data_IF_759102679274
#
_entry.id   IF_759102679274
#
_cell.length_a   1.000
_cell.length_b   1.000
_cell.length_c   1.000
_cell.angle_alpha   90.00
_cell.angle_beta   90.00
_cell.angle_gamma   90.00
#
_symmetry.space_group_name_H-M   'P 1'
#
loop_
_entity.id
_entity.type
_entity.pdbx_description
1 polymer ?
#
# COMPACT_ATOMS: atom_id res chain seq x y z
N UNK A 1 21.33 -12.66 17.31
CA UNK A 1 20.08 -13.51 16.96
C UNK A 1 20.74 -14.13 15.78
N UNK A 2 20.16 -15.36 15.13
CA UNK A 2 20.68 -16.07 14.65
C UNK A 2 19.68 -15.61 13.26
N UNK A 3 20.42 -14.90 12.45
CA UNK A 3 19.71 -14.93 10.76
C UNK A 3 18.65 -16.24 10.67
N UNK A 4 17.32 -16.84 10.53
CA UNK A 4 16.78 -17.50 10.36
C UNK A 4 17.55 -17.52 8.85
N UNK A 5 17.73 -19.16 8.44
CA UNK A 5 17.95 -19.55 7.27
C UNK A 5 16.95 -19.34 5.91
N UNK A 6 16.04 -18.91 6.28
CA UNK A 6 14.60 -18.80 5.74
C UNK A 6 14.19 -17.25 5.36
N UNK A 7 15.23 -16.34 5.81
CA UNK A 7 15.19 -14.66 5.60
C UNK A 7 15.58 -14.18 4.63
N UNK A 8 15.05 -14.38 3.28
CA UNK A 8 15.65 -13.66 2.00
C UNK A 8 15.77 -12.09 1.74
N UNK A 9 15.28 -11.45 3.25
CA UNK A 9 15.39 -9.74 3.46
C UNK A 9 15.45 -9.87 4.55
N UNK A 10 16.94 -10.07 5.27
CA UNK A 10 17.22 -9.45 6.35
C UNK A 10 17.19 -7.88 6.76
N UNK A 11 16.42 -6.95 7.61
CA UNK A 11 16.62 -6.29 7.92
C UNK A 11 15.98 -5.58 9.56
N UNK A 12 15.90 -4.65 10.23
CA UNK A 12 16.12 -4.22 11.32
C UNK A 12 17.24 -4.59 12.50
N UNK A 13 18.76 -4.42 11.46
CA UNK A 13 19.23 -5.51 12.53
C UNK A 13 20.27 -4.40 12.78
N UNK A 14 21.24 -4.95 14.13
CA UNK A 14 21.63 -3.87 14.62
C UNK A 14 22.83 -3.29 14.14
N UNK A 15 23.31 -3.75 13.10
CA UNK A 15 24.44 -3.18 12.16
C UNK A 15 23.88 -2.83 10.65
N UNK A 16 24.40 -2.14 9.85
CA UNK A 16 23.51 -1.79 9.13
C UNK A 16 24.12 -2.75 7.94
N UNK A 17 23.90 -2.82 7.00
CA UNK A 17 24.07 -3.72 5.91
C UNK A 17 24.04 -3.43 4.46
N UNK A 18 24.56 -3.65 3.60
CA UNK A 18 24.69 -3.10 2.38
C UNK A 18 22.94 -3.52 1.73
N UNK A 19 22.68 -2.08 0.76
CA UNK A 19 21.25 -2.42 -0.51
C UNK A 19 22.02 -3.50 -1.29
N UNK A 20 21.36 -4.59 -1.63
CA UNK A 20 20.92 -5.85 -2.39
C UNK A 20 19.59 -6.01 -3.33
N UNK A 21 20.45 -6.77 -4.61
CA UNK A 21 19.52 -6.92 -5.33
C UNK A 21 18.05 -8.05 -5.00
N UNK A 22 17.03 -7.36 -4.97
CA UNK A 22 15.52 -8.40 -5.24
C UNK A 22 15.75 -9.88 -5.90
N UNK A 23 15.13 -10.46 -5.03
CA UNK A 23 15.34 -12.07 -5.20
C UNK A 23 14.46 -12.39 -6.04
N UNK A 24 13.04 -11.76 -6.07
CA UNK A 24 11.65 -12.42 -6.60
C UNK A 24 11.54 -11.62 -7.99
N UNK A 25 10.36 -12.61 -8.39
CA UNK A 25 10.01 -11.90 -10.04
C UNK A 25 9.44 -10.35 -10.00
N UNK A 26 9.76 -9.67 -10.76
CA UNK A 26 8.47 -8.35 -10.57
C UNK A 26 7.33 -8.82 -11.14
N UNK A 27 7.08 -9.49 -12.02
CA UNK A 27 5.95 -9.78 -12.65
C UNK A 27 6.11 -11.65 -12.51
N UNK A 28 5.08 -11.91 -11.93
CA UNK A 28 5.35 -13.23 -11.84
C UNK A 28 4.39 -13.76 -12.68
N UNK A 29 3.34 -13.23 -13.25
CA UNK A 29 2.50 -14.85 -14.45
C UNK A 29 3.52 -14.54 -16.02
N UNK A 30 3.42 -15.93 -16.34
CA UNK A 30 3.94 -16.11 -17.59
C UNK A 30 2.94 -16.83 -18.17
N UNK A 31 3.56 -16.89 -20.02
CA UNK A 31 2.30 -17.63 -20.92
C UNK A 31 0.97 -17.26 -21.13
N UNK A 32 0.04 -17.79 -21.23
CA UNK A 32 -1.45 -17.30 -21.15
C UNK A 32 -2.21 -16.63 -19.99
N UNK A 33 -1.30 -16.67 -18.95
CA UNK A 33 -1.79 -15.99 -17.87
C UNK A 33 -1.76 -14.42 -17.80
N UNK A 34 -0.01 -14.18 -18.59
CA UNK A 34 0.33 -12.80 -19.02
C UNK A 34 0.28 -12.22 -19.87
N UNK A 35 -0.27 -12.96 -20.95
CA UNK A 35 -1.52 -12.50 -22.03
C UNK A 35 -2.92 -11.83 -22.32
N UNK A 36 -3.50 -12.92 -21.05
CA UNK A 36 -4.93 -13.02 -21.37
C UNK A 36 -5.59 -11.89 -20.27
N UNK A 37 -4.82 -11.08 -20.20
CA UNK A 37 -5.32 -9.92 -19.06
C UNK A 37 -5.45 -8.47 -19.43
N UNK A 38 -5.52 -7.84 -18.82
CA UNK A 38 -6.19 -6.24 -18.86
C UNK A 38 -5.12 -5.14 -19.08
N UNK A 39 -4.14 -5.66 -18.61
CA UNK A 39 -2.45 -5.12 -19.01
C UNK A 39 -2.04 -5.39 -20.50
N UNK A 40 -1.70 -4.02 -21.13
CA UNK A 40 -1.20 -4.18 -22.39
C UNK A 40 0.28 -4.76 -22.10
N UNK A 41 1.49 -5.14 -23.10
CA UNK A 41 2.71 -5.66 -22.81
C UNK A 41 3.59 -3.93 -22.50
N UNK A 42 3.05 -3.11 -22.82
CA UNK A 42 3.38 -1.90 -22.86
C UNK A 42 3.15 -1.39 -21.27
N UNK A 43 2.59 -1.32 -20.68
CA UNK A 43 2.07 -1.47 -19.33
C UNK A 43 2.47 -2.37 -18.31
N UNK A 44 2.93 -4.00 -18.52
CA UNK A 44 3.49 -4.72 -17.99
C UNK A 44 5.15 -4.28 -18.14
N UNK A 45 5.82 -3.84 -19.12
CA UNK A 45 6.94 -3.22 -19.25
C UNK A 45 7.37 -2.36 -18.55
N UNK A 46 6.64 -1.44 -18.27
CA UNK A 46 6.97 0.00 -17.11
C UNK A 46 6.31 -0.61 -16.06
N UNK A 47 5.52 -1.20 -15.07
CA UNK A 47 5.40 -1.68 -14.24
C UNK A 47 6.53 -2.31 -13.77
N UNK A 48 7.25 -3.54 -14.71
CA UNK A 48 8.35 -4.15 -14.56
C UNK A 48 9.68 -3.20 -14.45
N UNK A 49 9.67 -2.69 -15.37
CA UNK A 49 10.85 -0.93 -15.04
C UNK A 49 11.11 0.18 -14.05
N UNK A 50 9.68 0.75 -13.80
CA UNK A 50 9.30 1.68 -12.89
C UNK A 50 9.05 1.10 -11.26
N UNK A 51 8.18 0.14 -11.24
CA UNK A 51 7.58 -0.63 -9.91
C UNK A 51 6.35 0.31 -9.90
N UNK A 52 6.33 0.86 -10.96
CA UNK A 52 4.37 1.80 -10.77
C UNK A 52 3.70 1.62 -12.19
N UNK A 53 2.46 1.94 -11.94
CA UNK A 53 1.28 2.32 -13.35
C UNK A 53 0.12 3.23 -13.00
N UNK A 54 -0.31 3.90 -13.73
CA UNK A 54 -0.72 5.16 -13.21
C UNK A 54 -1.83 5.21 -14.73
N UNK A 55 -3.25 5.08 -13.82
CA UNK A 55 -4.76 5.25 -14.71
C UNK A 55 -5.71 6.40 -14.49
N UNK A 56 -5.64 7.45 -14.92
CA UNK A 56 -6.67 8.82 -14.54
C UNK A 56 -8.16 8.59 -14.60
N UNK A 57 -8.48 7.35 -15.31
CA UNK A 57 -10.00 7.14 -14.65
C UNK A 57 -10.71 6.00 -15.05
N UNK A 58 -10.25 5.66 -13.58
CA UNK A 58 -10.46 4.39 -13.10
C UNK A 58 -11.89 3.63 -12.28
N UNK A 59 -12.33 4.98 -11.84
CA UNK A 59 -13.70 5.03 -11.30
C UNK A 59 -13.86 6.38 -11.80
N UNK A 60 -15.22 6.36 -12.45
CA UNK A 60 -16.16 7.43 -12.24
C UNK A 60 -16.70 8.40 -11.37
N UNK A 61 -16.67 9.71 -11.77
CA UNK A 61 -17.21 10.71 -10.91
C UNK A 61 -18.34 10.15 -9.49
N UNK A 62 -19.33 9.28 -10.72
CA UNK A 62 -20.42 9.15 -9.49
C UNK A 62 -20.29 8.32 -7.97
N UNK A 63 -19.32 7.35 -8.93
CA UNK A 63 -18.46 6.37 -7.64
C UNK A 63 -18.09 6.68 -6.42
N UNK A 64 -17.22 7.77 -7.36
CA UNK A 64 -15.92 8.53 -6.26
C UNK A 64 -16.72 9.61 -5.45
N UNK A 65 -17.91 9.90 -5.91
CA UNK A 65 -19.41 10.54 -5.09
C UNK A 65 -19.53 10.06 -3.92
N UNK A 66 -19.87 8.74 -4.31
CA UNK A 66 -21.01 7.57 -2.98
C UNK A 66 -19.71 7.03 -2.04
N UNK A 67 -18.48 6.98 -2.95
CA UNK A 67 -17.35 7.03 -1.52
C UNK A 67 -17.02 7.75 -0.76
N UNK A 68 -17.35 9.09 -1.12
CA UNK A 68 -17.17 9.99 -0.60
C UNK A 68 -18.02 10.15 1.03
N UNK A 69 -19.37 9.82 0.42
CA UNK A 69 -20.92 10.27 1.06
C UNK A 69 -20.49 9.11 1.70
N UNK A 70 -19.86 8.02 1.86
CA UNK A 70 -19.84 6.71 3.05
C UNK A 70 -18.91 7.27 3.85
N UNK A 71 -17.73 7.95 3.21
CA UNK A 71 -16.59 8.40 4.26
C UNK A 71 -16.97 9.65 5.31
N UNK A 72 -17.55 10.92 4.63
CA UNK A 72 -18.39 11.52 6.17
C UNK A 72 -19.25 11.06 6.80
N UNK A 73 -19.99 9.46 6.29
CA UNK A 73 -21.03 8.94 7.13
C UNK A 73 -19.96 8.33 8.52
N UNK A 74 -18.78 8.06 8.37
CA UNK A 74 -18.02 7.36 9.18
C UNK A 74 -17.31 8.37 9.75
N UNK A 75 -16.88 9.26 9.36
CA UNK A 75 -16.49 10.46 10.25
C UNK A 75 -17.47 10.96 11.32
N UNK A 76 -18.59 11.17 11.19
CA UNK A 76 -19.71 10.76 12.37
C UNK A 76 -20.22 9.52 12.88
N UNK A 77 -19.66 8.22 12.81
CA UNK A 77 -19.80 6.85 13.39
C UNK A 77 -19.27 7.09 14.71
N UNK A 78 -19.40 6.99 16.00
CA UNK A 78 -18.79 7.10 17.28
C UNK A 78 -18.12 5.24 17.25
N UNK A 79 -18.75 4.58 16.76
CA UNK A 79 -18.44 3.30 17.06
C UNK A 79 -17.48 2.85 15.46
N UNK A 80 -17.10 3.40 14.38
CA UNK A 80 -15.80 3.97 13.59
C UNK A 80 -14.86 4.13 14.28
N UNK A 81 -14.81 5.37 14.84
CA UNK A 81 -14.12 6.62 15.58
C UNK A 81 -13.23 5.60 16.97
N UNK A 82 -13.98 4.87 17.66
CA UNK A 82 -13.34 4.21 18.59
C UNK A 82 -13.17 2.69 17.99
N UNK A 83 -12.98 2.68 17.06
CA UNK A 83 -12.54 1.04 16.38
C UNK A 83 -10.94 0.96 16.50
N UNK A 84 -10.20 -0.02 16.83
CA UNK A 84 -8.78 -0.22 16.94
C UNK A 84 -8.23 0.08 15.86
N UNK A 85 -8.88 -0.04 14.56
CA UNK A 85 -8.28 0.26 13.13
C UNK A 85 -8.11 1.43 12.98
N UNK A 86 -9.07 2.61 13.69
CA UNK A 86 -9.31 3.89 13.48
C UNK A 86 -7.92 4.87 14.26
N UNK A 87 -7.26 5.31 13.13
CA UNK A 87 -5.95 6.23 13.26
C UNK A 87 -5.90 7.75 13.75
N UNK A 88 -5.96 8.61 14.82
CA UNK A 88 -6.35 10.13 14.15
C UNK A 88 -4.72 10.89 14.50
N UNK A 89 -4.98 12.02 13.84
CA UNK A 89 -3.65 12.96 13.74
C UNK A 89 -3.31 13.10 15.45
N UNK A 90 -2.05 13.43 15.49
CA UNK A 90 -0.84 13.84 16.67
C UNK A 90 -1.62 14.74 17.59
N UNK A 91 -2.44 14.85 18.76
CA UNK A 91 -3.35 15.72 19.06
C UNK A 91 -4.55 16.34 18.76
N UNK A 92 -4.98 15.76 17.95
CA UNK A 92 -6.20 15.69 17.70
C UNK A 92 -7.35 14.75 17.19
N UNK A 93 -8.74 15.22 17.77
CA UNK A 93 -9.35 14.24 16.85
C UNK A 93 -9.86 14.08 15.44
N UNK A 94 -8.74 14.82 14.59
CA UNK A 94 -9.38 14.35 13.33
C UNK A 94 -8.59 13.10 12.55
N UNK A 95 -9.62 11.87 12.09
CA UNK A 95 -8.75 11.10 10.88
C UNK A 95 -8.02 11.14 10.04
N UNK A 96 -7.13 10.22 10.74
CA UNK A 96 -5.94 10.21 9.59
C UNK A 96 -5.84 8.93 8.63
N UNK A 97 -6.08 7.77 9.14
CA UNK A 97 -6.21 6.69 8.84
C UNK A 97 -7.59 5.60 9.22
N UNK A 98 -8.08 5.25 8.41
CA UNK A 98 -9.03 3.63 8.97
C UNK A 98 -9.24 2.71 8.36
N UNK A 99 -8.41 1.42 8.89
CA UNK A 99 -7.89 -0.04 8.52
C UNK A 99 -9.44 -0.82 8.20
N UNK A 100 -9.05 -1.84 7.34
CA UNK A 100 -10.12 -2.85 7.31
C UNK A 100 -11.45 -2.38 6.84
N UNK A 101 -11.31 -1.20 5.78
CA UNK A 101 -12.48 -0.40 5.47
C UNK A 101 -13.57 -1.97 4.54
N UNK A 102 -12.74 -3.19 4.44
CA UNK A 102 -13.25 -3.61 3.35
C UNK A 102 -14.48 -4.78 4.33
N UNK A 103 -13.98 -4.71 5.80
CA UNK A 103 -15.22 -5.59 6.50
C UNK A 103 -16.19 -4.46 7.21
N UNK A 104 -15.56 -2.99 7.18
CA UNK A 104 -16.58 -2.29 7.04
C UNK A 104 -17.60 -1.66 6.41
N UNK A 105 -17.50 -2.23 5.50
CA UNK A 105 -18.47 -1.68 4.15
C UNK A 105 -18.32 -2.63 3.03
N UNK A 106 -19.98 -2.95 2.59
CA UNK A 106 -20.06 -3.89 1.76
C UNK A 106 -20.09 -2.70 0.15
N UNK A 107 -20.03 -1.37 0.18
CA UNK A 107 -19.10 -1.03 -0.92
C UNK A 107 -17.71 -1.41 -1.06
N UNK A 108 -17.16 -1.10 -0.15
CA UNK A 108 -15.64 -1.49 0.14
C UNK A 108 -15.17 -2.53 -0.04
N UNK A 109 -15.93 -3.70 0.30
CA UNK A 109 -15.83 -4.88 0.18
C UNK A 109 -16.09 -5.17 -1.42
N UNK A 110 -16.74 -4.65 -2.02
CA UNK A 110 -16.85 -5.33 -3.65
C UNK A 110 -15.98 -4.57 -4.42
N UNK A 111 -15.57 -3.36 -4.37
CA UNK A 111 -14.37 -2.89 -5.20
C UNK A 111 -13.22 -3.40 -5.02
N UNK A 112 -13.02 -4.18 -3.94
CA UNK A 112 -11.97 -5.07 -3.19
C UNK A 112 -11.75 -6.26 -5.02
N UNK A 113 -13.16 -6.79 -5.13
CA UNK A 113 -13.37 -8.16 -5.60
C UNK A 113 -14.02 -7.30 -7.49
N UNK A 114 -13.68 -6.12 -7.48
CA UNK A 114 -13.47 -5.67 -8.94
C UNK A 114 -13.30 -6.51 -9.74
N UNK A 115 -13.58 -7.16 -11.18
CA UNK A 115 -12.71 -7.74 -12.08
C UNK A 115 -11.95 -6.77 -12.54
N UNK A 116 -12.01 -6.04 -12.74
CA UNK A 116 -11.28 -5.03 -13.45
C UNK A 116 -9.73 -5.03 -12.50
N UNK A 117 -9.98 -5.43 -11.30
CA UNK A 117 -8.52 -5.31 -10.19
C UNK A 117 -7.70 -6.73 -9.95
N UNK A 118 -9.15 -8.05 -10.24
CA UNK A 118 -8.33 -9.32 -9.87
C UNK A 118 -7.47 -9.54 -11.32
N UNK A 119 -8.06 -9.16 -12.09
CA UNK A 119 -7.85 -9.50 -13.42
C UNK A 119 -6.43 -9.03 -13.48
N UNK A 120 -5.82 -7.53 -13.38
CA UNK A 120 -4.65 -6.94 -12.90
C UNK A 120 -3.99 -7.79 -12.10
N UNK A 121 -4.39 -7.98 -10.98
CA UNK A 121 -3.59 -8.45 -10.00
C UNK A 121 -3.02 -10.08 -10.48
N UNK A 122 -4.14 -11.06 -11.27
CA UNK A 122 -3.62 -12.07 -11.75
C UNK A 122 -2.18 -11.90 -13.10
N UNK A 123 -2.17 -10.90 -13.75
CA UNK A 123 -1.05 -10.41 -14.47
C UNK A 123 -0.41 -10.12 -13.62
N UNK A 124 -0.17 -9.29 -12.97
CA UNK A 124 1.16 -9.35 -11.79
C UNK A 124 2.04 -10.19 -10.70
N UNK A 125 0.83 -10.79 -10.25
CA UNK A 125 1.06 -11.73 -9.08
C UNK A 125 1.36 -13.26 -9.33
N UNK A 126 0.65 -13.64 -10.59
CA UNK A 126 0.55 -14.77 -11.05
C UNK A 126 -0.20 -15.99 -10.63
N UNK A 127 -1.34 -15.49 -9.78
CA UNK A 127 -1.85 -16.47 -8.43
C UNK A 127 -3.25 -15.62 -8.37
N UNK A 128 -4.17 -16.29 -8.09
CA UNK A 128 -5.45 -15.39 -6.72
C UNK A 128 -4.69 -14.38 -5.61
N UNK A 129 -5.51 -13.75 -5.74
CA UNK A 129 -4.88 -12.69 -4.16
C UNK A 129 -5.82 -12.73 -3.17
N UNK A 130 -5.41 -12.25 -1.70
CA UNK A 130 -6.45 -12.02 -0.96
C UNK A 130 -5.97 -10.52 -0.27
N UNK A 131 -6.91 -9.90 0.71
CA UNK A 131 -6.37 -8.63 1.23
C UNK A 131 -5.86 -8.95 2.06
N UNK A 132 -4.37 -8.31 2.17
CA UNK A 132 -3.49 -8.08 3.03
C UNK A 132 -3.67 -7.27 3.85
N UNK A 133 -4.23 -5.92 3.44
CA UNK A 133 -4.30 -4.98 4.30
C UNK A 133 -5.18 -3.43 3.63
N UNK A 134 -6.08 -2.96 4.07
CA UNK A 134 -7.11 -1.96 3.30
C UNK A 134 -7.43 -0.60 4.65
N UNK A 135 -6.96 0.23 3.91
CA UNK A 135 -7.05 1.62 4.46
C UNK A 135 -8.09 2.80 3.67
N UNK A 136 -8.27 3.63 4.55
CA UNK A 136 -8.36 5.00 3.84
C UNK A 136 -7.43 5.76 4.56
N UNK A 137 -6.79 6.62 3.85
CA UNK A 137 -5.94 7.57 4.18
C UNK A 137 -6.75 9.05 4.12
N UNK A 138 -6.89 10.17 4.93
CA UNK A 138 -7.00 11.03 5.16
C UNK A 138 -5.83 12.61 5.29
N UNK A 139 -5.51 13.61 4.19
CA UNK A 139 -4.55 14.27 4.85
C UNK A 139 -5.14 15.36 4.20
N UNK A 140 -6.02 15.97 5.41
CA UNK A 140 -6.50 17.63 5.82
C UNK A 140 -5.68 18.54 5.00
N UNK A 141 -6.31 19.41 4.22
CA UNK A 141 -5.68 21.00 4.06
C UNK A 141 -5.37 21.51 4.73
N UNK A 142 -4.15 22.43 4.79
CA UNK A 142 -2.99 22.98 5.43
C UNK A 142 -2.44 22.02 6.18
N UNK A 143 -3.26 21.04 7.12
CA UNK A 143 -2.33 20.30 8.42
C UNK A 143 -1.88 19.00 8.33
N UNK A 144 -2.20 18.19 6.97
CA UNK A 144 -1.68 17.13 6.75
C UNK A 144 -0.41 16.72 6.67
N UNK A 145 0.12 15.64 7.38
CA UNK A 145 1.64 15.57 7.56
C UNK A 145 1.68 14.99 6.34
N UNK A 146 3.37 14.89 6.43
CA UNK A 146 4.29 13.95 5.34
C UNK A 146 4.16 12.92 6.13
N UNK A 147 4.56 12.12 4.85
CA UNK A 147 5.21 10.62 5.26
C UNK A 147 6.41 10.50 4.61
N UNK A 148 7.54 9.77 5.76
CA UNK A 148 8.47 9.84 5.31
C UNK A 148 8.79 8.50 4.01
N UNK A 149 10.30 8.45 3.43
CA UNK A 149 10.46 7.29 2.01
C UNK A 149 10.38 5.67 3.16
N UNK A 150 9.76 4.73 2.41
CA UNK A 150 10.02 3.98 3.24
C UNK A 150 9.28 2.71 1.77
N UNK A 151 10.02 1.45 1.61
CA UNK A 151 9.47 0.39 1.83
C UNK A 151 8.22 -0.24 2.25
N UNK A 152 7.33 -0.49 2.18
CA UNK A 152 5.82 -1.25 2.64
C UNK A 152 6.28 -2.65 2.79
N UNK A 153 7.37 -3.48 1.72
CA UNK A 153 7.85 -5.11 2.01
C UNK A 153 8.42 -4.72 2.93
N UNK A 154 9.31 -3.93 3.15
CA UNK A 154 10.39 -3.89 4.50
C UNK A 154 9.79 -4.45 5.69
N UNK A 155 8.53 -3.35 6.13
CA UNK A 155 7.64 -3.45 7.38
C UNK A 155 7.04 -4.72 7.33
N UNK A 156 5.89 -5.02 6.27
CA UNK A 156 5.39 -6.28 6.23
C UNK A 156 6.51 -7.10 5.95
N UNK A 157 7.19 -7.40 5.93
CA UNK A 157 8.71 -8.51 6.34
C UNK A 157 8.99 -8.46 7.62
N UNK A 158 9.36 -7.26 7.86
CA UNK A 158 9.89 -7.18 9.39
C UNK A 158 9.01 -7.52 10.65
N UNK A 159 7.93 -7.04 10.16
CA UNK A 159 7.20 -6.69 11.18
C UNK A 159 5.46 -7.82 11.24
N UNK A 160 5.22 -8.08 9.87
CA UNK A 160 4.30 -9.08 9.25
C UNK A 160 4.51 -10.67 9.08
N UNK A 161 6.04 -10.69 8.81
CA UNK A 161 6.28 -11.60 8.29
C UNK A 161 6.14 -12.37 6.91
N UNK A 162 5.43 -11.02 5.78
CA UNK A 162 5.62 -11.31 4.66
C UNK A 162 6.71 -11.69 3.85
N UNK A 163 6.95 -13.61 3.53
CA UNK A 163 7.89 -13.90 3.11
C UNK A 163 9.03 -13.48 1.64
N UNK A 164 8.03 -13.15 0.56
CA UNK A 164 8.21 -12.65 -0.69
C UNK A 164 7.81 -11.80 -1.17
N UNK A 165 8.78 -10.90 -1.90
CA UNK A 165 7.89 -9.27 -2.42
C UNK A 165 6.85 -9.67 -3.65
N UNK A 166 6.04 -10.48 -2.77
CA UNK A 166 4.26 -10.93 -4.18
C UNK A 166 3.61 -10.07 -3.85
N UNK A 167 3.23 -8.89 -3.74
CA UNK A 167 1.91 -8.18 -3.15
C UNK A 167 2.07 -6.55 -3.80
N UNK A 168 1.18 -6.57 -4.16
CA UNK A 168 0.39 -4.92 -4.91
C UNK A 168 0.10 -4.24 -4.24
N UNK A 169 0.12 -2.59 -4.14
CA UNK A 169 -0.77 -1.69 -3.45
C UNK A 169 -1.45 -0.83 -4.60
N UNK A 170 -2.43 -0.83 -4.43
CA UNK A 170 -4.30 0.19 -5.27
C UNK A 170 -3.91 1.27 -4.79
N UNK A 171 -4.00 2.24 -4.76
CA UNK A 171 -3.95 3.32 -4.34
C UNK A 171 -5.33 4.14 -5.12
N UNK A 172 -6.83 4.08 -5.20
CA UNK A 172 -7.69 4.86 -5.54
C UNK A 172 -7.90 6.48 -5.27
N UNK A 173 -7.63 7.60 -5.82
CA UNK A 173 -7.61 9.00 -5.43
C UNK A 173 -9.14 9.12 -5.35
N UNK A 174 -9.60 9.62 -4.29
CA UNK A 174 -10.93 9.88 -3.90
C UNK A 174 -10.94 11.81 -3.73
N UNK A 175 -9.85 12.56 -4.11
CA UNK A 175 -10.10 13.47 -4.38
C UNK A 175 -8.92 14.23 -5.24
N UNK A 176 -9.17 14.99 -6.11
CA UNK A 176 -7.73 15.36 -7.29
C UNK A 176 -6.40 15.40 -6.26
N UNK A 177 -5.55 14.19 -7.24
CA UNK A 177 -3.99 14.42 -6.76
C UNK A 177 -3.38 15.47 -7.82
N UNK A 178 -3.14 17.29 -6.99
CA UNK A 178 -2.19 17.80 -7.23
C UNK A 178 -1.04 17.81 -7.08
N UNK A 179 0.34 18.81 -7.88
CA UNK A 179 1.65 18.99 -7.16
C UNK A 179 1.37 19.52 -5.89
N UNK A 180 0.32 20.40 -5.34
CA UNK A 180 0.21 21.24 -4.45
C UNK A 180 -0.01 20.57 -3.01
N UNK A 181 -0.97 19.42 -2.74
CA UNK A 181 -1.55 18.93 -2.18
C UNK A 181 -0.96 17.82 -1.36
N UNK A 182 0.43 17.82 -1.50
CA UNK A 182 1.71 16.68 -1.51
C UNK A 182 1.48 15.27 -1.33
N UNK A 183 0.70 15.04 -2.99
CA UNK A 183 0.81 13.86 -4.29
C UNK A 183 1.93 12.57 -3.18
N UNK A 184 1.35 11.52 -3.47
CA UNK A 184 2.42 10.21 -3.50
C UNK A 184 3.61 10.57 -4.50
N UNK A 185 4.99 10.49 -3.62
CA UNK A 185 5.85 10.63 -4.41
C UNK A 185 6.36 9.14 -4.59
N UNK A 186 7.25 8.34 -5.65
CA UNK A 186 7.93 7.25 -5.96
C UNK A 186 9.11 7.61 -6.17
N UNK A 187 10.32 6.51 -6.27
CA UNK A 187 11.04 6.58 -7.10
C UNK A 187 11.38 5.29 -7.89
N UNK A 188 11.31 5.24 -9.57
CA UNK A 188 10.80 4.12 -10.36
C UNK A 188 12.23 3.73 -10.22
N UNK A 189 11.76 2.08 -10.56
CA UNK A 189 12.89 0.99 -10.59
C UNK A 189 13.82 0.83 -8.91
N UNK A 190 13.50 1.95 -7.92
CA UNK A 190 13.55 0.92 -6.14
C UNK A 190 13.36 0.21 -6.28
N UNK A 191 12.30 -0.42 -6.55
CA UNK A 191 11.91 -2.06 -5.96
C UNK A 191 12.93 -3.21 -6.61
N UNK A 192 13.58 -3.24 -7.31
CA UNK A 192 14.52 -4.12 -7.67
C UNK A 192 15.36 -4.06 -6.46
N UNK A 193 15.61 -3.22 -5.87
CA UNK A 193 16.75 -3.35 -4.29
C UNK A 193 15.74 -2.64 -3.37
N UNK A 194 16.42 -4.34 -2.53
CA UNK A 194 16.01 -4.11 -1.00
C UNK A 194 17.06 -3.27 -0.15
N UNK A 195 16.71 -2.20 0.97
CA UNK A 195 16.65 -1.72 1.69
C UNK A 195 16.71 -2.06 2.59
N UNK A 196 18.07 -2.14 3.43
CA UNK A 196 17.68 -2.92 5.02
C UNK A 196 17.77 -1.68 6.16
N UNK A 197 16.98 -1.71 6.47
CA UNK A 197 16.85 -0.29 7.75
C UNK A 197 17.66 -0.88 9.23
N UNK A 198 18.01 -0.35 10.09
CA UNK A 198 18.57 -0.43 10.98
C UNK A 198 17.94 0.02 12.75
N UNK A 199 18.20 -1.08 13.18
CA UNK A 199 17.31 -0.69 14.25
C UNK A 199 16.26 -2.04 14.65
N UNK A 200 16.79 -2.90 15.68
CA UNK A 200 15.11 -3.60 16.20
C UNK A 200 14.20 -2.76 16.85
N UNK A 201 13.22 -3.57 16.02
CA UNK A 201 11.87 -3.44 15.92
C UNK A 201 11.11 -3.18 17.42
N UNK A 202 10.70 -2.08 17.91
CA UNK A 202 10.12 -2.49 19.27
C UNK A 202 8.88 -3.09 19.62
N UNK A 203 8.25 -4.00 20.48
CA UNK A 203 7.15 -4.30 20.81
C UNK A 203 6.11 -3.21 19.96
N UNK A 204 4.73 -3.86 19.81
CA UNK A 204 4.03 -2.96 19.20
C UNK A 204 4.24 -1.35 18.89
N UNK A 205 5.29 -1.57 18.17
CA UNK A 205 5.97 -0.03 17.42
C UNK A 205 4.86 0.43 16.22
N UNK A 206 3.44 -0.54 15.77
CA UNK A 206 2.75 0.33 14.73
C UNK A 206 1.96 1.53 15.58
N UNK A 207 1.62 1.02 17.14
CA UNK A 207 0.82 2.31 17.55
C UNK A 207 2.17 3.75 17.40
N UNK A 208 2.92 3.83 17.33
CA UNK A 208 3.61 5.36 17.12
C UNK A 208 3.19 5.42 15.38
N UNK A 209 4.26 4.16 14.42
CA UNK A 209 4.98 4.04 13.60
C UNK A 209 3.71 4.67 12.33
N UNK A 210 2.10 4.40 12.55
CA UNK A 210 1.49 4.91 11.55
C UNK A 210 1.39 6.43 11.70
N UNK A 211 1.60 7.03 12.64
CA UNK A 211 1.43 8.17 12.47
C UNK A 211 2.71 9.24 12.09
N UNK A 212 4.04 8.72 11.93
CA UNK A 212 5.48 8.95 11.98
C UNK A 212 6.01 7.87 12.53
N UNK A 213 7.01 7.01 10.75
CA UNK A 213 7.55 6.25 10.64
C UNK A 213 9.09 6.61 11.22
N UNK A 214 9.57 6.55 12.11
CA UNK A 214 10.89 6.43 12.40
C UNK A 214 11.75 5.34 12.35
N UNK A 215 11.50 4.13 12.60
CA UNK A 215 12.42 2.92 12.34
C UNK A 215 11.54 2.04 10.66
N UNK A 216 11.97 2.07 10.25
CA UNK A 216 11.59 0.56 8.82
C UNK A 216 12.24 2.04 8.04
N UNK A 217 12.98 3.38 8.03
CA UNK A 217 13.29 4.29 7.00
C UNK A 217 14.54 3.73 6.94
N UNK A 218 14.60 3.44 5.29
CA UNK A 218 16.12 3.37 4.50
C UNK A 218 16.91 4.99 5.19
N UNK A 219 18.27 4.73 5.41
CA UNK A 219 19.18 5.87 5.38
C UNK A 219 19.16 6.66 4.10
N UNK A 220 19.41 7.98 4.21
CA UNK A 220 19.47 9.07 3.56
C UNK A 220 20.75 8.90 2.75
N UNK A 221 21.88 8.42 2.80
CA UNK A 221 22.21 7.55 1.60
C UNK A 221 22.03 6.89 0.71
N UNK A 222 21.39 5.63 1.15
CA UNK A 222 20.75 5.12 0.03
C UNK A 222 19.37 5.82 -0.85
N UNK A 223 18.52 6.47 0.12
CA UNK A 223 17.70 7.08 -0.53
C UNK A 223 18.59 8.23 -1.88
N UNK A 224 19.01 9.02 -1.46
CA UNK A 224 19.95 9.92 -2.28
C UNK A 224 20.63 9.12 -3.22
N UNK A 225 21.17 8.24 -3.35
CA UNK A 225 21.99 7.59 -4.36
C UNK A 225 20.67 7.06 -5.11
N UNK A 226 19.65 6.53 -4.94
CA UNK A 226 18.61 6.14 -5.85
C UNK A 226 17.72 6.86 -6.29
N UNK A 227 17.38 8.25 -5.69
CA UNK A 227 17.23 9.60 -6.50
C UNK A 227 17.78 9.99 -6.62
N UNK A 228 18.76 9.80 -7.41
CA UNK A 228 20.38 10.13 -8.27
C UNK A 228 20.15 9.28 -9.14
N UNK A 229 19.88 8.19 -8.85
CA UNK A 229 20.11 7.32 -10.60
C UNK A 229 18.76 6.73 -10.99
N UNK A 230 17.33 7.37 -9.92
CA UNK A 230 15.94 7.06 -11.15
C UNK A 230 15.31 8.59 -11.04
N UNK A 231 15.36 9.46 -10.64
CA UNK A 231 14.55 10.29 -9.87
C UNK A 231 13.87 10.22 -9.07
N UNK A 232 12.78 11.29 -9.24
CA UNK A 232 11.73 11.19 -8.24
C UNK A 232 10.40 11.19 -9.10
N UNK A 233 9.26 10.34 -9.18
CA UNK A 233 8.11 11.12 -9.77
C UNK A 233 6.75 10.85 -8.90
N UNK A 234 5.96 11.88 -8.98
CA UNK A 234 4.59 12.36 -8.22
C UNK A 234 3.58 12.42 -9.61
N UNK A 235 2.58 10.92 -9.66
CA UNK A 235 1.64 11.11 -10.58
C UNK A 235 0.72 11.98 -9.96
N UNK A 236 0.10 12.68 -10.61
CA UNK A 236 -1.11 13.46 -10.50
C UNK A 236 -2.17 13.16 -11.18
N UNK A 237 -3.79 13.64 -11.21
CA UNK A 237 -4.76 12.89 -11.80
C UNK A 237 -6.03 13.51 -11.05
N UNK A 238 -7.25 13.59 -11.79
CA UNK A 238 -8.43 13.42 -11.09
C UNK A 238 -8.90 12.64 -10.21
N UNK A 239 -9.51 12.95 -9.25
CA UNK A 239 -10.64 11.96 -8.15
C UNK A 239 -11.16 10.91 -8.94
N UNK A 240 -10.70 9.57 -8.48
CA UNK A 240 -10.91 7.96 -9.37
C UNK A 240 -9.84 7.74 -10.18
N UNK A 241 -8.61 8.36 -10.55
CA UNK A 241 -7.21 7.78 -10.44
C UNK A 241 -6.85 6.99 -9.79
N UNK A 242 -6.40 5.90 -9.88
CA UNK A 242 -6.07 4.62 -9.70
C UNK A 242 -4.30 4.71 -10.03
N UNK A 243 -3.29 4.51 -9.20
CA UNK A 243 -2.05 4.40 -8.77
C UNK A 243 -1.83 2.90 -8.58
N UNK A 244 -1.21 2.03 -8.99
CA UNK A 244 -0.62 0.27 -8.71
C UNK A 244 1.18 0.72 -8.49
N UNK A 245 1.37 -0.06 -7.25
CA UNK A 245 2.71 -0.08 -7.15
C UNK A 245 3.24 -1.40 -6.32
N UNK A 246 4.45 -2.14 -6.71
CA UNK A 246 5.16 -2.81 -5.91
C UNK A 246 5.68 -2.61 -4.81
N UNK A 247 5.11 -3.35 -4.09
CA UNK A 247 5.31 -3.64 -2.46
C UNK A 247 6.82 -2.72 -1.90
N UNK A 248 7.88 -3.22 -2.83
CA UNK A 248 8.93 -2.65 -2.29
C UNK A 248 9.89 -1.33 -3.12
N UNK A 249 8.78 -0.94 -4.16
CA UNK A 249 8.88 -0.02 -4.28
C UNK A 249 8.79 1.83 -3.02
N UNK A 250 10.22 2.56 -3.38
CA UNK A 250 10.53 3.30 -2.47
C UNK A 250 9.26 4.65 -2.87
N UNK A 251 8.20 5.08 -1.69
CA UNK A 251 7.80 6.40 -1.60
C UNK A 251 7.46 6.94 -0.32
N UNK A 252 7.16 8.11 -0.82
CA UNK A 252 6.89 9.05 0.71
C UNK A 252 5.87 10.40 -0.12
N UNK A 253 5.14 11.14 1.38
CA UNK A 253 4.86 12.25 0.51
C UNK A 253 4.78 13.39 1.40
N UNK A 254 5.26 14.67 0.75
CA UNK A 254 5.05 15.99 1.72
C UNK A 254 4.29 16.25 2.29
N UNK A 255 4.05 17.20 3.39
CA UNK A 255 3.10 17.94 3.76
C UNK A 255 1.90 18.35 2.80
N UNK A 256 0.68 18.54 3.30
CA UNK A 256 -0.17 19.41 2.68
C UNK A 256 -0.41 20.66 3.18
N UNK A 257 0.27 21.71 2.59
CA UNK A 257 0.17 22.93 2.78
C UNK A 257 -1.01 24.21 2.30
N UNK A 258 -1.62 23.19 1.32
CA UNK A 258 -2.81 24.01 0.40
C UNK A 258 -4.25 23.46 1.28
N UNK A 259 -4.99 24.58 0.67
CA UNK A 259 -6.55 24.50 1.22
C UNK A 259 -7.57 22.78 0.76
N UNK A 260 -6.66 22.51 -0.40
CA UNK A 260 -7.11 20.92 -1.00
C UNK A 260 -6.61 19.22 -0.54
N UNK A 261 -7.98 18.83 0.36
CA UNK A 261 -8.15 17.72 1.16
C UNK A 261 -7.30 16.52 -0.13
N UNK A 262 -6.35 15.65 0.37
CA UNK A 262 -5.69 14.70 -0.45
C UNK A 262 -6.79 13.49 0.56
N UNK A 263 -7.42 12.35 0.24
CA UNK A 263 -8.37 11.18 0.62
C UNK A 263 -7.95 10.17 -0.44
N UNK A 264 -7.55 8.93 -0.34
CA UNK A 264 -7.43 7.91 -0.98
C UNK A 264 -8.00 6.55 -0.16
N UNK A 265 -8.36 5.68 -1.15
CA UNK A 265 -8.52 4.45 -0.72
C UNK A 265 -7.49 3.15 -1.00
N UNK A 266 -7.25 2.97 -0.23
CA UNK A 266 -5.56 2.12 -0.39
C UNK A 266 -6.21 0.60 -0.08
N UNK A 267 -5.58 -0.33 -0.98
CA UNK A 267 -5.87 -2.01 -0.68
C UNK A 267 -4.51 -2.38 -1.22
N UNK A 268 -3.74 -3.07 -0.20
CA UNK A 268 -3.05 -4.49 -0.40
C UNK A 268 -3.44 -5.49 -0.79
N UNK A 269 -3.31 -6.16 -1.87
CA UNK A 269 -3.43 -7.79 -2.27
C UNK A 269 -1.98 -8.63 -2.13
N UNK A 270 -2.14 -9.59 -1.64
CA UNK A 270 -1.13 -10.51 -1.82
C UNK A 270 -1.35 -11.64 -2.52
N UNK A 271 -0.39 -12.42 -3.11
CA UNK A 271 -0.28 -13.41 -3.48
C UNK A 271 -0.76 -14.41 -2.55
N UNK A 272 -1.73 -15.81 -2.56
CA UNK A 272 -2.54 -16.46 -1.92
C UNK A 272 -0.55 -17.79 -1.62
N UNK A 273 -0.18 -18.02 -2.29
CA UNK A 273 1.09 -18.19 -2.23
C UNK A 273 2.21 -17.57 -1.43
N UNK A 274 1.89 -16.32 -0.67
CA UNK A 274 2.74 -15.68 -0.49
C UNK A 274 1.96 -15.10 0.88
N UNK A 275 1.23 -15.98 1.69
CA UNK A 275 0.74 -16.05 3.30
C UNK A 275 2.08 -15.67 4.13
N UNK A 276 1.73 -14.65 4.99
CA UNK A 276 2.24 -14.41 6.30
C UNK A 276 2.72 -15.41 7.11
N UNK A 277 4.00 -15.68 7.30
CA UNK A 277 5.01 -16.43 8.50
C UNK A 277 4.75 -15.94 9.96
N UNK A 278 5.66 -16.08 11.05
CA UNK A 278 6.23 -15.33 12.08
C UNK A 278 6.87 -14.24 11.76
N UNK A 279 6.78 -12.84 12.06
CA UNK A 279 7.31 -11.90 12.04
C UNK A 279 8.94 -12.35 11.70
N UNK A 280 9.67 -11.57 10.99
CA UNK A 280 11.46 -11.57 10.84
C UNK A 280 11.82 -11.27 11.96
N UNK A 281 11.51 -9.96 12.81
CA UNK A 281 11.95 -9.53 13.52
C UNK A 281 11.61 -9.93 14.89
N UNK A 282 11.12 -10.99 15.09
CA UNK A 282 10.86 -11.65 15.94
C UNK A 282 9.82 -11.38 17.18
N UNK A 283 9.00 -10.55 17.09
CA UNK A 283 8.03 -9.91 17.80
C UNK A 283 6.90 -10.69 17.70
N UNK A 284 6.23 -10.72 18.69
CA UNK A 284 4.29 -11.30 17.87
C UNK A 284 3.86 -10.58 16.81
N UNK A 285 2.95 -11.17 16.26
CA UNK A 285 2.46 -10.73 15.17
C UNK A 285 1.29 -9.29 15.75
N UNK A 286 1.69 -8.06 14.42
CA UNK A 286 0.64 -7.29 14.70
C UNK A 286 -0.78 -7.37 14.89
N UNK A 287 -1.97 -6.64 14.50
CA UNK A 287 -2.91 -6.75 14.88
C UNK A 287 -3.93 -7.65 13.17
N UNK A 288 -4.85 -8.30 13.15
CA UNK A 288 -5.39 -8.42 11.37
C UNK A 288 -5.57 -7.48 10.62
N UNK A 289 -6.25 -6.29 10.99
CA UNK A 289 -6.72 -4.94 10.05
C UNK A 289 -5.01 -4.39 9.45
N UNK A 290 -3.66 -4.78 10.01
CA UNK A 290 -2.67 -4.36 9.69
C UNK A 290 -1.96 -5.22 8.69
N UNK A 291 -1.71 -7.06 9.53
CA UNK A 291 -1.30 -7.85 8.74
C UNK A 291 -2.35 -9.00 8.10
N UNK A 292 -3.14 -9.17 7.62
CA UNK A 292 -4.48 -10.21 7.87
C UNK A 292 -3.71 -11.89 7.68
N UNK A 293 -3.77 -12.37 8.74
CA UNK A 293 -3.80 -14.05 8.98
C UNK A 293 -4.99 -15.01 8.66
N UNK A 294 -6.01 -14.18 8.99
CA UNK A 294 -7.34 -15.21 9.06
C UNK A 294 -8.27 -15.25 8.19
N UNK A 295 -7.86 -14.59 7.39
CA UNK A 295 -8.67 -14.14 6.20
C UNK A 295 -8.20 -14.28 4.44
N UNK A 296 -7.41 -14.85 4.41
CA UNK A 296 -6.50 -15.49 3.32
C UNK A 296 -6.69 -16.34 2.06
N UNK A 297 -7.96 -16.51 2.03
CA UNK A 297 -8.69 -16.91 1.06
C UNK A 297 -8.92 -16.56 -0.16
N UNK A 298 -8.82 -16.75 -1.59
CA UNK A 298 -8.75 -15.90 -2.80
C UNK A 298 -10.12 -15.67 -3.00
N UNK A 299 -9.73 -14.09 -3.43
CA UNK A 299 -11.07 -13.35 -3.17
C UNK A 299 -11.55 -13.70 -4.55
N UNK A 300 -12.91 -13.84 -4.80
CA UNK A 300 -13.79 -14.21 -5.80
C UNK A 300 -14.49 -13.06 -6.28
N UNK A 301 -14.55 -12.87 -7.91
CA UNK A 301 -15.06 -11.80 -8.16
C UNK A 301 -16.23 -11.63 -8.27
N UNK A 302 -16.83 -10.24 -8.11
CA UNK A 302 -18.12 -9.68 -8.30
C UNK A 302 -18.57 -9.20 -9.94
N UNK A 303 -18.92 -10.06 -10.64
CA UNK A 303 -19.45 -9.58 -11.96
C UNK A 303 -20.38 -8.27 -11.64
N UNK A 304 -19.95 -7.40 -12.50
CA UNK A 304 -20.26 -5.69 -12.29
C UNK A 304 -20.62 -5.16 -11.38
N UNK A 305 -19.66 -4.96 -10.40
CA UNK A 305 -20.23 -4.32 -9.10
C UNK A 305 -21.05 -3.37 -9.47
N UNK A 306 -22.52 -3.21 -9.12
CA UNK A 306 -22.95 -2.20 -8.93
C UNK A 306 -22.16 -1.49 -7.81
N UNK A 307 -20.66 -0.34 -8.11
CA UNK A 307 -20.62 0.29 -6.85
C UNK A 307 -21.51 1.24 -6.51
N UNK A 308 -22.85 1.97 -7.12
CA UNK A 308 -23.35 3.03 -6.97
C UNK A 308 -24.37 2.36 -5.89
N UNK A 309 -25.26 1.23 -6.08
CA UNK A 309 -26.27 1.02 -5.72
C UNK A 309 -26.40 0.42 -4.11
N UNK A 310 -24.90 0.14 -3.55
CA UNK A 310 -24.42 -0.22 -2.02
C UNK A 310 -24.31 0.55 -0.84
N UNK A 311 -25.12 0.97 -0.13
CA UNK A 311 -24.34 1.72 1.15
C UNK A 311 -25.41 1.83 2.18
#
# INVERSE_FOLDING_TARGET
METRADDFYPTRLERPIDAFERKDPVIHSQGKQRSDGPLSETELARYERDGFLVFNNFLDQDTVRRFREDLRAYENDDAVLRSEGTITEPGKQEIRSVFGIHELSARFDRLTRDSRILDMLHQLLGSDAYIHQSRINFKPGFHGKGFDWHSDFETWHAEDGMPRMRAVSFSIALTDNTPFNGPLMLIPGSHKTFVPCVGRTPEDNYQSSLKKQELGVPNDQALKQMADQHGIQAPTGPAGSLIIFECNTLHASNANMSPWPRSNLFFVYNSVENQLVQPFCGNKPRPDFLGNRTNTAALQPIAAPDLRHTG
#
